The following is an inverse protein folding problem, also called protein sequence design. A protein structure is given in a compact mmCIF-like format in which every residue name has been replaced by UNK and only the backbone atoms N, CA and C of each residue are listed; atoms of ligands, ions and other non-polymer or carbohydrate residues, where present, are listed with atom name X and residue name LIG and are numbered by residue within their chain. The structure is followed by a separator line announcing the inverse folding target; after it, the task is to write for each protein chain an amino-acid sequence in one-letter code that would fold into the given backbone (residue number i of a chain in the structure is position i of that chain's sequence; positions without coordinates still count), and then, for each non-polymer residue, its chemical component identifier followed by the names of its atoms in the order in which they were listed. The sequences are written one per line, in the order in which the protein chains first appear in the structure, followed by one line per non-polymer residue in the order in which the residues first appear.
data_IF_012211562300
#
_entry.id   IF_012211562300
#
_cell.length_a   1.000
_cell.length_b   1.000
_cell.length_c   1.000
_cell.angle_alpha   90.00
_cell.angle_beta   90.00
_cell.angle_gamma   90.00
#
_symmetry.space_group_name_H-M   'P 1'
#
loop_
_entity.id
_entity.type
_entity.pdbx_description
1 polymer ?
#
# COMPACT_ATOMS: atom_id res chain seq x y z
N UNK A 1 1.51 9.22 15.79
CA UNK A 1 1.77 8.19 16.47
C UNK A 1 1.67 8.89 17.64
N UNK A 2 1.99 8.98 18.85
CA UNK A 2 2.44 9.81 20.21
C UNK A 2 3.73 9.34 20.39
N UNK A 3 4.78 9.46 20.45
CA UNK A 3 6.24 8.95 20.50
C UNK A 3 6.59 8.52 22.23
N UNK A 4 5.42 9.06 23.45
CA UNK A 4 6.17 9.03 24.53
C UNK A 4 5.29 7.37 24.64
N UNK A 5 4.22 7.05 24.48
CA UNK A 5 3.51 6.24 24.64
C UNK A 5 3.89 4.91 23.87
N UNK A 6 4.95 4.80 23.20
CA UNK A 6 5.76 3.15 22.54
C UNK A 6 6.66 3.33 22.83
N UNK A 7 6.93 3.26 24.29
CA UNK A 7 8.35 2.90 24.67
C UNK A 7 9.31 1.26 24.27
N UNK A 8 8.45 1.02 23.66
CA UNK A 8 8.96 -0.41 22.86
C UNK A 8 9.94 -1.11 22.13
N UNK A 9 10.36 0.49 21.30
CA UNK A 9 11.92 0.79 20.70
C UNK A 9 13.16 0.87 21.52
N UNK A 10 12.81 1.13 22.62
CA UNK A 10 13.87 1.16 23.28
C UNK A 10 13.93 0.06 24.15
N UNK A 11 13.69 -0.84 24.76
CA UNK A 11 13.45 -2.34 25.20
C UNK A 11 13.03 -3.31 23.95
N UNK A 12 14.37 -3.80 23.64
CA UNK A 12 14.48 -4.84 22.31
C UNK A 12 14.43 -6.33 22.94
N UNK A 13 14.98 -6.22 24.03
CA UNK A 13 14.60 -7.48 24.82
C UNK A 13 12.94 -7.53 25.75
N UNK A 14 12.34 -6.78 25.78
CA UNK A 14 10.91 -6.84 26.29
C UNK A 14 10.04 -7.89 25.57
N UNK A 15 9.82 -8.94 26.21
CA UNK A 15 9.28 -10.18 25.33
C UNK A 15 7.39 -9.97 25.29
N UNK A 16 6.87 -8.12 25.28
CA UNK A 16 5.65 -8.24 24.81
C UNK A 16 5.89 -7.30 23.51
N UNK A 17 7.14 -6.86 23.23
CA UNK A 17 7.64 -6.06 21.89
C UNK A 17 6.69 -6.91 20.86
N UNK A 18 7.05 -8.02 20.76
CA UNK A 18 6.70 -8.74 19.39
C UNK A 18 5.03 -8.54 19.13
N UNK A 19 4.27 -8.86 20.40
CA UNK A 19 2.78 -8.90 20.77
C UNK A 19 2.30 -7.45 20.44
N UNK A 20 3.16 -6.33 20.63
CA UNK A 20 3.06 -5.14 20.52
C UNK A 20 2.86 -4.52 19.01
N UNK A 21 4.41 -5.28 18.21
CA UNK A 21 4.37 -5.21 16.78
C UNK A 21 3.25 -5.85 16.45
N UNK A 22 3.24 -6.72 16.61
CA UNK A 22 2.03 -7.84 16.12
C UNK A 22 0.59 -7.12 15.49
N UNK A 23 0.47 -6.72 16.88
CA UNK A 23 -1.51 -6.09 16.77
C UNK A 23 -1.85 -4.56 16.44
N UNK A 24 -0.26 -3.97 16.18
CA UNK A 24 0.04 -2.48 15.41
C UNK A 24 -0.44 -2.91 13.98
N UNK A 25 0.47 -3.68 13.54
CA UNK A 25 0.43 -4.38 12.51
C UNK A 25 -1.14 -4.48 11.68
N UNK A 26 -1.44 -5.24 12.35
CA UNK A 26 -2.85 -5.82 12.06
C UNK A 26 -3.97 -4.92 12.28
N UNK A 27 -3.59 -3.95 13.34
CA UNK A 27 -4.73 -2.42 13.31
C UNK A 27 -4.57 -1.89 11.63
N UNK A 28 -3.23 -1.56 11.27
CA UNK A 28 -3.24 -1.19 9.90
C UNK A 28 -3.96 -1.84 9.02
N UNK A 29 -3.08 -2.90 9.14
CA UNK A 29 -3.95 -3.97 7.76
C UNK A 29 -5.30 -4.07 7.71
N UNK A 30 -5.97 -4.06 9.01
CA UNK A 30 -7.39 -3.97 9.11
C UNK A 30 -7.86 -2.46 8.56
N UNK A 31 -7.64 -1.22 9.11
CA UNK A 31 -7.46 0.02 8.37
C UNK A 31 -7.68 -0.18 7.22
N UNK A 32 -6.80 -0.64 6.28
CA UNK A 32 -6.41 -0.25 5.21
C UNK A 32 -7.60 -1.66 4.20
N UNK A 33 -7.83 -2.55 4.47
CA UNK A 33 -8.61 -3.30 4.39
C UNK A 33 -10.22 -2.88 4.10
N UNK A 34 -10.52 -2.19 5.52
CA UNK A 34 -11.78 -1.51 5.97
C UNK A 34 -11.69 -0.52 4.88
N UNK A 35 -10.95 0.44 4.06
CA UNK A 35 -10.97 1.83 3.56
C UNK A 35 -10.04 1.88 2.26
N UNK A 36 -10.31 -0.29 1.56
CA UNK A 36 -9.58 0.11 0.78
C UNK A 36 -9.70 0.62 -0.62
N UNK A 37 -8.86 1.94 -1.21
CA UNK A 37 -9.37 2.52 -2.09
C UNK A 37 -9.01 2.49 -3.49
N UNK A 38 -9.82 2.31 -4.47
CA UNK A 38 -9.90 2.30 -5.71
C UNK A 38 -9.93 3.28 -6.36
N UNK A 39 -9.82 4.58 -5.81
CA UNK A 39 -9.91 5.64 -6.94
C UNK A 39 -8.86 6.05 -7.60
N UNK A 40 -8.73 5.87 -9.40
CA UNK A 40 -7.81 6.52 -9.88
C UNK A 40 -7.08 7.56 -9.09
N UNK A 41 -6.06 7.94 -9.26
CA UNK A 41 -5.27 8.86 -9.48
C UNK A 41 -5.25 10.05 -10.07
N UNK A 42 -6.20 11.06 -10.22
CA UNK A 42 -6.02 11.79 -11.52
C UNK A 42 -5.10 12.91 -11.17
N UNK A 43 -4.62 13.16 -12.40
CA UNK A 43 -3.68 13.87 -13.26
C UNK A 43 -4.40 15.38 -13.84
N UNK A 44 -3.86 16.82 -13.56
CA UNK A 44 -4.52 17.77 -14.80
C UNK A 44 -3.08 18.50 -14.90
N UNK A 45 -3.26 18.82 -15.83
CA UNK A 45 -2.18 19.85 -16.48
C UNK A 45 -2.69 21.38 -16.38
N UNK A 46 -2.37 22.02 -15.32
CA UNK A 46 -2.49 23.27 -15.05
C UNK A 46 -0.99 23.78 -15.39
N UNK A 47 -1.07 24.68 -16.79
CA UNK A 47 0.16 25.38 -17.61
C UNK A 47 1.23 24.53 -17.87
N UNK A 48 2.32 24.08 -17.19
CA UNK A 48 3.57 23.44 -17.34
C UNK A 48 3.64 22.58 -16.46
N UNK A 49 2.47 22.32 -15.48
CA UNK A 49 2.99 21.45 -14.26
C UNK A 49 1.54 20.37 -14.12
N UNK A 50 2.02 18.99 -13.97
CA UNK A 50 1.26 18.07 -13.58
C UNK A 50 0.95 18.16 -12.65
N UNK A 51 -0.33 18.49 -11.73
CA UNK A 51 -0.75 18.08 -10.48
C UNK A 51 -1.85 17.20 -10.34
N UNK A 52 -1.34 16.47 -9.29
CA UNK A 52 -3.02 15.43 -8.29
C UNK A 52 -4.28 16.24 -8.33
N UNK A 53 -5.24 15.69 -8.75
CA UNK A 53 -6.57 16.06 -8.29
C UNK A 53 -6.71 15.37 -7.06
N UNK A 54 -7.36 16.11 -6.33
CA UNK A 54 -7.17 15.42 -4.97
C UNK A 54 -9.01 15.75 -4.50
N UNK A 55 -9.78 16.39 -5.58
CA UNK A 55 -11.14 16.39 -5.16
C UNK A 55 -12.03 14.93 -5.45
N UNK A 56 -11.40 13.97 -5.51
CA UNK A 56 -11.84 12.48 -5.87
C UNK A 56 -12.70 12.14 -4.86
N UNK A 57 -14.00 11.77 -5.23
CA UNK A 57 -14.83 11.12 -4.04
C UNK A 57 -14.60 9.75 -4.49
N UNK A 58 -14.02 9.29 -2.66
CA UNK A 58 -13.70 8.28 -2.50
C UNK A 58 -15.47 7.08 -2.05
N UNK A 59 -15.08 6.00 -2.16
CA UNK A 59 -16.20 5.33 -1.78
C UNK A 59 -15.83 3.89 -0.75
N UNK A 60 -16.51 3.22 0.09
CA UNK A 60 -16.13 2.13 0.84
C UNK A 60 -16.82 1.26 -0.08
N UNK A 61 -15.35 -0.08 0.14
CA UNK A 61 -15.65 -1.68 -1.04
C UNK A 61 -15.66 -2.81 -0.49
N UNK A 62 -16.05 -3.80 -1.09
CA UNK A 62 -15.53 -5.21 -0.72
C UNK A 62 -13.83 -5.61 -0.93
N UNK A 63 -13.26 -6.04 0.54
CA UNK A 63 -11.91 -5.87 -0.05
C UNK A 63 -11.17 -7.67 -0.29
N UNK A 64 -12.23 -8.34 -0.46
CA UNK A 64 -12.34 -9.39 -0.90
C UNK A 64 -12.15 -9.35 -2.47
N UNK A 65 -13.17 -9.10 -2.71
CA UNK A 65 -13.06 -8.69 -4.50
C UNK A 65 -12.37 -7.72 -5.18
N UNK A 66 -11.65 -6.79 -4.36
CA UNK A 66 -10.58 -6.16 -4.69
C UNK A 66 -9.04 -7.10 -4.80
N UNK A 67 -9.26 -8.00 -3.69
CA UNK A 67 -7.92 -8.77 -3.57
C UNK A 67 -7.94 -9.91 -4.87
N UNK A 68 -9.02 -10.63 -4.74
CA UNK A 68 -9.56 -11.54 -6.44
C UNK A 68 -9.16 -11.08 -7.60
N UNK A 69 -9.24 -9.34 -7.84
CA UNK A 69 -9.66 -8.93 -8.90
C UNK A 69 -8.22 -9.26 -9.25
N UNK A 70 -7.63 -8.18 -8.41
CA UNK A 70 -5.68 -8.14 -8.38
C UNK A 70 -5.14 -9.07 -8.34
N UNK A 71 -5.64 -10.19 -7.45
CA UNK A 71 -4.50 -11.52 -7.85
C UNK A 71 -5.32 -12.21 -9.71
N UNK A 72 -6.49 -11.85 -10.43
CA UNK A 72 -6.48 -12.61 -11.46
C UNK A 72 -5.47 -11.87 -12.79
N UNK A 73 -5.22 -10.77 -12.18
CA UNK A 73 -4.70 -9.44 -13.28
C UNK A 73 -3.17 -9.46 -13.08
N UNK A 74 -2.58 -9.98 -11.97
CA UNK A 74 -1.24 -9.94 -11.93
C UNK A 74 -0.21 -9.74 -12.71
N UNK A 75 0.82 -9.05 -12.91
CA UNK A 75 1.67 -8.85 -14.17
C UNK A 75 2.45 -10.27 -14.31
N UNK A 76 2.49 -10.48 -15.38
CA UNK A 76 3.65 -11.68 -15.58
C UNK A 76 4.96 -11.17 -16.05
N UNK A 77 5.70 -10.58 -14.98
CA UNK A 77 7.18 -9.88 -15.43
C UNK A 77 7.86 -10.56 -16.90
N UNK A 78 7.60 -12.54 -16.82
CA UNK A 78 8.53 -12.70 -18.00
C UNK A 78 8.09 -11.87 -19.53
N UNK A 79 6.47 -11.71 -19.22
CA UNK A 79 5.95 -11.58 -20.64
C UNK A 79 6.29 -10.12 -20.84
N UNK A 80 6.64 -9.19 -19.66
CA UNK A 80 7.25 -7.74 -20.23
C UNK A 80 8.21 -7.93 -20.95
N UNK A 81 8.23 -6.98 -21.88
CA UNK A 81 9.53 -7.49 -23.14
C UNK A 81 10.85 -6.60 -22.51
N UNK A 82 10.62 -5.22 -22.17
CA UNK A 82 11.57 -4.47 -21.20
C UNK A 82 12.28 -5.73 -20.32
N UNK A 83 11.61 -6.51 -19.73
CA UNK A 83 11.87 -7.37 -18.75
C UNK A 83 12.98 -8.52 -19.65
N UNK A 84 11.84 -9.05 -20.42
CA UNK A 84 12.33 -10.19 -21.20
C UNK A 84 13.74 -9.78 -22.01
N UNK A 85 13.92 -8.59 -22.53
CA UNK A 85 15.52 -8.36 -23.46
C UNK A 85 16.16 -7.91 -22.55
N UNK A 86 16.08 -7.57 -21.21
CA UNK A 86 17.23 -7.27 -20.42
C UNK A 86 17.09 -5.95 -19.98
N UNK A 87 16.60 -4.55 -20.84
CA UNK A 87 16.46 -3.31 -20.43
C UNK A 87 15.67 -2.60 -19.23
N UNK A 88 14.91 -3.42 -18.37
CA UNK A 88 14.35 -3.10 -17.48
C UNK A 88 14.80 -4.36 -16.36
N UNK A 89 15.03 -4.41 -15.19
CA UNK A 89 15.74 -5.72 -14.41
C UNK A 89 14.73 -5.13 -12.84
N UNK A 90 13.96 -6.16 -13.07
CA UNK A 90 13.06 -5.98 -11.83
C UNK A 90 14.00 -6.47 -10.09
N UNK A 91 13.63 -4.98 -9.84
CA UNK A 91 14.74 -5.05 -8.19
C UNK A 91 13.23 -5.03 -7.00
N UNK A 92 13.25 -6.23 -6.00
CA UNK A 92 12.55 -6.69 -4.99
C UNK A 92 12.67 -5.34 -4.00
#
# INVERSE_FOLDING_TARGET
MYPNYYDVFNHPEDPSREDHIAHCINHLRQAIQCHADLTPMEWTLVDRKIILNTATRHTCRNFNKIHEWARQRRTNFQEVEAVRNGSLFVVD
#
